data_IF_676561074965
#
_entry.id   IF_676561074965
#
_cell.length_a   1.000
_cell.length_b   1.000
_cell.length_c   1.000
_cell.angle_alpha   90.00
_cell.angle_beta   90.00
_cell.angle_gamma   90.00
#
_symmetry.space_group_name_H-M   'P 1'
#
loop_
_entity.id
_entity.type
_entity.pdbx_description
1 polymer ?
#
# COMPACT_ATOMS: atom_id res chain seq x y z
N UNK A 1 -10.47 -36.46 14.37
CA UNK A 1 -9.01 -36.83 13.45
C UNK A 1 -8.76 -35.15 12.96
N UNK A 2 -7.63 -34.59 13.02
CA UNK A 2 -6.65 -33.01 12.77
C UNK A 2 -6.78 -31.77 12.64
N UNK A 3 -5.64 -31.99 12.87
CA UNK A 3 -5.42 -30.07 13.67
C UNK A 3 -5.39 -29.04 13.07
N UNK A 4 -6.14 -27.95 13.18
CA UNK A 4 -6.34 -26.95 12.76
C UNK A 4 -6.30 -25.41 13.75
N UNK A 5 -4.84 -25.09 14.50
CA UNK A 5 -4.31 -24.62 14.81
C UNK A 5 -4.67 -23.11 13.80
N UNK A 6 -5.90 -22.10 13.41
CA UNK A 6 -5.08 -20.91 12.68
C UNK A 6 -4.75 -19.91 13.65
N UNK A 7 -3.28 -18.84 13.58
CA UNK A 7 -2.94 -18.34 14.24
C UNK A 7 -3.87 -16.84 14.33
N UNK A 8 -4.08 -16.31 15.16
CA UNK A 8 -5.17 -15.19 15.45
C UNK A 8 -4.28 -14.22 14.20
N UNK A 9 -4.92 -13.21 13.07
CA UNK A 9 -4.68 -12.30 12.21
C UNK A 9 -4.00 -11.05 12.99
N UNK A 10 -4.21 -11.25 13.97
CA UNK A 10 -3.49 -9.85 15.31
C UNK A 10 -2.49 -10.38 15.25
N UNK A 11 -1.95 -11.29 15.38
CA UNK A 11 -0.47 -12.07 16.15
C UNK A 11 0.23 -12.46 14.79
N UNK A 12 -0.13 -12.19 13.36
CA UNK A 12 0.34 -12.19 11.61
C UNK A 12 0.74 -10.64 11.87
N UNK A 13 -0.27 -9.64 11.93
CA UNK A 13 -0.09 -8.27 11.76
C UNK A 13 0.88 -7.62 12.71
N UNK A 14 0.72 -7.66 14.31
CA UNK A 14 1.20 -7.68 14.71
C UNK A 14 3.27 -7.52 14.59
N UNK A 15 3.68 -8.82 14.21
CA UNK A 15 4.97 -9.43 13.76
C UNK A 15 5.48 -8.52 12.29
N UNK A 16 4.30 -8.83 11.60
CA UNK A 16 5.17 -7.49 9.97
C UNK A 16 4.80 -6.10 10.55
N UNK A 17 4.51 -5.91 11.56
CA UNK A 17 4.45 -4.38 12.01
C UNK A 17 5.73 -3.78 12.52
N UNK A 18 6.29 -4.95 13.29
CA UNK A 18 7.42 -4.96 14.13
C UNK A 18 8.80 -4.55 13.29
N UNK A 19 8.72 -4.99 11.89
CA UNK A 19 10.06 -4.60 11.41
C UNK A 19 10.44 -3.68 10.03
N UNK A 20 9.32 -2.86 9.96
CA UNK A 20 9.11 -2.60 8.21
C UNK A 20 8.28 -1.53 8.45
N UNK A 21 8.63 0.45 8.08
CA UNK A 21 8.16 1.33 8.47
C UNK A 21 6.96 1.60 7.59
N UNK A 22 6.75 1.17 6.65
CA UNK A 22 5.82 1.30 5.58
C UNK A 22 4.91 -0.16 5.36
N UNK A 23 4.05 -0.56 5.99
CA UNK A 23 3.15 -2.32 6.37
C UNK A 23 2.49 -2.28 4.81
N UNK A 24 2.53 -3.45 4.25
CA UNK A 24 1.59 -3.62 2.94
C UNK A 24 -0.07 -3.20 2.78
N UNK A 25 -0.49 -2.48 1.82
CA UNK A 25 -1.65 -2.24 2.04
C UNK A 25 -2.04 -0.76 2.38
N UNK A 26 -0.72 -0.16 2.82
CA UNK A 26 -1.08 1.14 3.62
C UNK A 26 -0.72 2.37 2.36
N UNK A 27 -1.80 3.28 2.38
CA UNK A 27 -1.68 4.64 1.44
C UNK A 27 -0.74 5.35 1.92
N UNK A 28 0.70 5.92 0.96
CA UNK A 28 1.29 6.60 1.25
C UNK A 28 1.26 8.09 0.02
N UNK A 29 1.87 8.71 0.63
CA UNK A 29 1.66 10.06 -0.55
C UNK A 29 3.44 10.12 -0.62
N UNK A 30 3.96 10.33 -2.22
CA UNK A 30 5.25 10.47 -2.16
C UNK A 30 5.77 12.20 -2.06
N UNK A 31 6.70 12.36 -2.45
CA UNK A 31 7.73 13.79 -2.27
C UNK A 31 7.68 14.97 -3.38
N UNK A 32 6.64 14.08 -4.39
CA UNK A 32 5.68 14.76 -5.75
C UNK A 32 4.65 14.98 -5.87
N UNK A 33 3.98 14.80 -4.50
CA UNK A 33 2.54 14.33 -4.40
C UNK A 33 1.57 13.58 -4.94
N UNK A 34 2.16 12.85 -5.29
CA UNK A 34 1.51 11.32 -5.74
C UNK A 34 0.72 10.60 -4.75
N UNK A 35 -0.23 9.62 -4.64
CA UNK A 35 -0.66 9.16 -4.06
C UNK A 35 -0.30 7.62 -4.68
N UNK A 36 0.22 6.84 -3.44
CA UNK A 36 0.32 5.60 -3.88
C UNK A 36 -0.07 4.70 -3.11
N UNK A 37 -0.39 3.18 -2.96
CA UNK A 37 -0.36 2.28 -2.38
C UNK A 37 0.67 0.76 -1.87
N UNK A 38 1.37 0.86 -0.87
CA UNK A 38 2.24 -0.16 -0.75
C UNK A 38 2.01 -1.32 -1.22
N UNK A 39 2.82 -2.04 -2.22
CA UNK A 39 2.51 -3.51 -2.57
C UNK A 39 3.58 -4.26 -1.93
N UNK A 40 5.00 -3.71 -1.79
CA UNK A 40 5.46 -4.83 -1.10
C UNK A 40 6.70 -3.89 -0.53
N UNK A 41 7.19 -4.52 0.53
CA UNK A 41 8.26 -3.86 1.49
C UNK A 41 9.19 -4.19 0.82
N UNK A 42 10.44 -3.92 1.22
CA UNK A 42 11.99 -4.08 0.93
C UNK A 42 12.73 -4.47 2.77
N UNK A 43 13.48 -5.08 2.41
CA UNK A 43 13.66 -5.79 3.84
C UNK A 43 15.14 -5.34 4.20
N UNK A 44 15.85 -5.03 3.04
CA UNK A 44 17.02 -4.19 3.31
C UNK A 44 17.38 -2.37 3.39
N UNK A 45 16.14 -2.10 3.32
CA UNK A 45 15.86 -0.15 3.20
C UNK A 45 14.21 -0.53 3.24
N UNK A 46 14.01 -0.21 4.54
CA UNK A 46 12.91 -0.61 5.00
C UNK A 46 11.81 0.79 4.62
N UNK A 47 12.48 1.58 4.69
CA UNK A 47 12.24 3.34 4.10
C UNK A 47 12.06 3.40 2.69
N UNK A 48 12.14 2.30 1.89
CA UNK A 48 11.67 1.89 0.32
C UNK A 48 11.07 1.12 -0.03
N UNK A 49 9.76 1.09 -0.05
CA UNK A 49 8.99 0.01 -0.41
C UNK A 49 8.88 0.28 -1.56
N UNK A 50 8.07 -1.13 -2.40
CA UNK A 50 7.47 -0.77 -4.23
C UNK A 50 6.19 -0.59 -3.66
N UNK A 51 5.88 0.62 -4.51
CA UNK A 51 4.47 1.13 -4.46
C UNK A 51 3.85 0.71 -5.60
N UNK A 52 2.37 1.41 -5.79
CA UNK A 52 1.46 1.28 -6.93
C UNK A 52 1.25 2.89 -6.64
N UNK A 53 1.32 3.48 -7.96
CA UNK A 53 0.80 4.74 -8.28
C UNK A 53 -0.64 4.69 -8.30
N UNK A 54 -1.36 5.58 -7.40
CA UNK A 54 -3.30 5.71 -7.52
C UNK A 54 -3.47 6.66 -8.39
N UNK A 55 -2.96 8.16 -7.71
CA UNK A 55 -3.16 9.29 -8.46
C UNK A 55 -1.99 10.33 -7.80
N UNK A 56 -1.84 11.23 -9.09
CA UNK A 56 -1.10 12.49 -9.32
C UNK A 56 -1.63 13.63 -7.92
N UNK A 57 -0.62 14.29 -8.14
CA UNK A 57 -0.29 15.53 -7.39
C UNK A 57 -1.91 16.49 -7.16
N UNK A 58 -2.05 16.20 -8.78
CA UNK A 58 -3.98 16.97 -8.93
C UNK A 58 -5.15 15.81 -8.42
N UNK A 59 -4.65 15.08 -7.99
CA UNK A 59 -5.97 13.63 -7.96
C UNK A 59 -6.30 12.99 -9.05
N UNK A 60 -5.47 13.34 -10.30
CA UNK A 60 -5.95 12.31 -11.39
C UNK A 60 -5.47 11.01 -11.41
N UNK A 61 -5.83 9.93 -12.15
CA UNK A 61 -5.84 8.78 -11.23
C UNK A 61 -4.72 8.73 -12.88
N UNK A 62 -3.48 7.87 -11.80
CA UNK A 62 -2.35 7.28 -12.74
C UNK A 62 -2.63 5.98 -13.32
N UNK A 63 -2.05 5.62 -14.39
CA UNK A 63 -1.90 4.03 -14.62
C UNK A 63 -1.37 3.61 -13.59
N UNK A 64 -1.93 1.86 -13.18
CA UNK A 64 -1.28 0.97 -12.26
C UNK A 64 -0.17 0.69 -12.72
N UNK A 65 0.75 1.45 -12.40
CA UNK A 65 2.04 0.83 -12.51
C UNK A 65 3.14 0.81 -10.49
N UNK A 66 4.03 -0.21 -10.90
CA UNK A 66 4.66 -0.07 -9.58
C UNK A 66 6.21 0.19 -9.48
N UNK A 67 6.14 0.71 -8.61
CA UNK A 67 7.66 1.27 -8.82
C UNK A 67 8.84 1.28 -7.33
N UNK A 68 9.49 0.49 -7.29
CA UNK A 68 10.56 0.34 -6.72
C UNK A 68 11.08 1.50 -6.30
N UNK A 69 10.82 2.22 -4.71
CA UNK A 69 11.73 3.09 -4.20
C UNK A 69 13.25 3.16 -3.96
N UNK A 70 13.67 1.90 -3.76
CA UNK A 70 14.76 1.37 -3.55
C UNK A 70 15.96 1.74 -4.93
N UNK A 71 15.19 1.72 -6.26
CA UNK A 71 15.69 1.78 -7.31
C UNK A 71 15.59 3.17 -7.41
N UNK A 72 14.29 3.93 -7.20
CA UNK A 72 14.15 5.65 -7.73
C UNK A 72 14.60 6.29 -6.63
N UNK A 73 16.11 6.49 -6.38
CA UNK A 73 16.33 7.14 -5.45
C UNK A 73 15.58 9.04 -5.27
N UNK A 74 15.48 9.41 -6.02
CA UNK A 74 14.58 10.56 -5.89
C UNK A 74 13.23 10.64 -5.79
N UNK A 75 12.34 9.41 -5.40
CA UNK A 75 11.26 9.52 -4.56
C UNK A 75 11.69 8.71 -3.52
N UNK A 76 10.79 9.32 -2.85
CA UNK A 76 10.54 8.95 -1.42
C UNK A 76 9.44 8.48 -0.90
N UNK A 77 8.70 8.38 0.31
CA UNK A 77 7.37 8.27 1.10
C UNK A 77 7.75 9.83 1.88
N UNK A 78 6.73 10.53 1.60
CA UNK A 78 7.08 11.78 2.03
C UNK A 78 5.87 11.88 3.43
N UNK A 79 4.91 11.25 3.27
CA UNK A 79 3.48 10.78 5.11
C UNK A 79 2.77 9.96 4.70
N UNK A 80 2.02 9.28 5.29
CA UNK A 80 1.43 8.12 5.15
C UNK A 80 0.08 9.31 4.71
N UNK A 81 -1.02 8.22 4.20
CA UNK A 81 -2.52 8.99 3.94
C UNK A 81 -3.29 7.69 4.24
N UNK A 82 -4.49 8.67 4.87
CA UNK A 82 -5.40 7.77 5.16
C UNK A 82 -6.50 7.29 4.06
N UNK A 83 -7.17 5.80 4.19
CA UNK A 83 -7.63 5.66 3.34
C UNK A 83 -8.98 6.40 2.67
N UNK A 84 -9.80 7.26 3.79
CA UNK A 84 -10.88 7.98 3.69
C UNK A 84 -10.56 8.74 2.68
N UNK A 85 -8.71 9.38 2.66
CA UNK A 85 -8.83 10.54 1.52
C UNK A 85 -8.58 9.91 0.14
N UNK A 86 -8.05 8.77 -0.09
CA UNK A 86 -7.90 7.68 -0.89
C UNK A 86 -9.45 7.49 -1.75
N UNK A 87 -10.36 6.95 -0.74
CA UNK A 87 -11.92 7.16 -1.42
C UNK A 87 -12.28 8.51 -1.63
N UNK A 88 -12.44 9.67 -1.05
CA UNK A 88 -12.49 10.73 -1.88
C UNK A 88 -11.73 11.31 -3.10
N UNK A 89 -10.87 10.86 -3.28
CA UNK A 89 -10.19 10.95 -4.69
C UNK A 89 -10.67 10.48 -5.86
N UNK A 90 -11.27 8.64 -5.60
CA UNK A 90 -12.34 7.82 -6.03
C UNK A 90 -13.75 8.14 -6.48
N UNK A 91 -14.27 8.92 -5.37
CA UNK A 91 -15.31 9.17 -5.73
C UNK A 91 -16.05 10.53 -6.53
N UNK A 92 -14.94 11.03 -6.73
CA UNK A 92 -14.86 12.11 -7.95
C UNK A 92 -14.58 11.24 -9.51
N UNK A 93 -14.85 10.31 -9.33
CA UNK A 93 -14.86 9.52 -10.68
C UNK A 93 -15.47 7.66 -10.31
N UNK A 94 -16.58 7.77 -10.98
CA UNK A 94 -17.52 6.73 -10.35
C UNK A 94 -17.19 5.40 -11.40
N UNK A 95 -17.46 4.16 -10.57
CA UNK A 95 -16.82 2.54 -10.83
C UNK A 95 -15.17 2.83 -9.88
N UNK A 96 -15.29 1.76 -8.55
CA UNK A 96 -14.59 1.09 -8.57
C UNK A 96 -15.37 -0.17 -6.86
N UNK A 97 -16.40 -0.42 -6.82
CA UNK A 97 -17.25 -1.24 -6.09
C UNK A 97 -17.50 -2.61 -5.61
N UNK A 98 -16.04 -2.92 -6.63
CA UNK A 98 -16.45 -4.55 -6.97
C UNK A 98 -15.03 -5.29 -6.68
N UNK A 99 -13.87 -4.49 -6.03
CA UNK A 99 -12.61 -5.32 -5.64
C UNK A 99 -11.96 -5.12 -4.77
N UNK A 100 -13.06 -4.62 -3.60
CA UNK A 100 -12.79 -5.20 -1.90
C UNK A 100 -12.68 -6.70 -1.59
N UNK A 101 -13.24 -7.45 -2.04
CA UNK A 101 -13.37 -9.07 -1.55
C UNK A 101 -12.09 -9.92 -2.00
N UNK A 102 -11.39 -9.55 -2.94
CA UNK A 102 -10.55 -10.40 -3.68
C UNK A 102 -8.78 -9.95 -3.17
N UNK A 103 -8.63 -9.08 -2.50
CA UNK A 103 -7.92 -8.92 -1.53
C UNK A 103 -7.48 -9.69 -0.46
N UNK A 104 -8.12 -10.37 0.17
CA UNK A 104 -8.01 -11.54 1.38
C UNK A 104 -6.71 -12.43 0.53
N UNK A 105 -6.12 -12.53 0.82
CA UNK A 105 -4.74 -13.91 0.28
C UNK A 105 -4.26 -13.55 -0.75
N UNK A 106 -3.60 -11.78 -0.80
CA UNK A 106 -2.55 -11.52 -1.83
C UNK A 106 -0.81 -12.04 -1.02
N UNK A 107 -0.58 -13.10 -1.33
CA UNK A 107 0.96 -13.63 -0.79
C UNK A 107 2.17 -12.83 -0.49
N UNK A 108 2.30 -13.07 0.41
CA UNK A 108 4.09 -12.77 0.97
C UNK A 108 4.21 -14.12 -0.02
#
# INVERSE_FOLDING_TARGET
LARNRKFEPKVIKALLQAVCLYPLGSYVQLNDGTIAIVVRTNLEAYDKPVVKMLYDSKGHKMPTSSIDLSIVTRLHVSQAVNSERVRNLSNGSSEFRENLLELEFAKC
#
